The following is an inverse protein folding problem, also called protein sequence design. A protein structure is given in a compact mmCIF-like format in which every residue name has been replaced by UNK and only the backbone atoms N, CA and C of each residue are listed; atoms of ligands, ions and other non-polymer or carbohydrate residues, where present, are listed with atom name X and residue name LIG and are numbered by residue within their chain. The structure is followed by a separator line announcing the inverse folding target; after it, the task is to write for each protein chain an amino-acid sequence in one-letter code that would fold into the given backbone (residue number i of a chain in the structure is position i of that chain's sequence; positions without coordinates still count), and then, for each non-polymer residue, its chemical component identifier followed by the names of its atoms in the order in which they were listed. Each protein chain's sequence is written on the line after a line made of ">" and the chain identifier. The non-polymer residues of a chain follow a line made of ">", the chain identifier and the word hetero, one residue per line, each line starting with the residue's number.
data_IF_859675554930
#
_entry.id   IF_859675554930
#
_cell.length_a   1.000
_cell.length_b   1.000
_cell.length_c   1.000
_cell.angle_alpha   90.00
_cell.angle_beta   90.00
_cell.angle_gamma   90.00
#
_symmetry.space_group_name_H-M   'P 1'
#
loop_
_entity.id
_entity.type
_entity.pdbx_description
1 polymer ?
#
# COMPACT_ATOMS: atom_id res chain seq x y z
N UNK A 1 -28.76 2.33 7.24
CA UNK A 1 -28.01 3.72 6.35
C UNK A 1 -26.58 3.78 8.16
N UNK A 2 -25.78 3.88 7.74
CA UNK A 2 -24.67 3.90 9.10
C UNK A 2 -24.90 5.58 8.81
N UNK A 3 -24.89 6.27 9.90
CA UNK A 3 -24.45 7.37 10.62
C UNK A 3 -23.10 7.80 10.17
N UNK A 4 -23.26 8.82 9.33
CA UNK A 4 -22.07 9.69 8.90
C UNK A 4 -21.17 10.69 10.09
N UNK A 5 -20.42 10.98 10.26
CA UNK A 5 -19.37 11.69 11.08
C UNK A 5 -19.74 12.89 10.65
N UNK A 6 -20.30 13.80 11.49
CA UNK A 6 -20.70 15.37 11.16
C UNK A 6 -19.51 16.28 10.61
N UNK A 7 -18.17 15.70 11.03
CA UNK A 7 -16.56 15.95 10.36
C UNK A 7 -16.58 15.69 8.79
N UNK A 8 -17.31 14.64 8.47
CA UNK A 8 -17.21 13.92 7.27
C UNK A 8 -18.27 15.14 6.55
N UNK A 9 -19.40 14.98 6.48
CA UNK A 9 -20.78 15.66 6.06
C UNK A 9 -20.38 17.38 5.83
N UNK A 10 -19.56 17.93 7.23
CA UNK A 10 -19.24 19.05 7.32
C UNK A 10 -18.42 19.21 5.91
N UNK A 11 -17.22 18.39 5.70
CA UNK A 11 -16.13 18.48 4.85
C UNK A 11 -16.39 18.47 3.16
N UNK A 12 -17.67 17.37 3.24
CA UNK A 12 -18.59 17.29 1.94
C UNK A 12 -19.28 18.22 1.46
N UNK A 13 -20.02 19.06 2.66
CA UNK A 13 -20.75 20.57 1.76
C UNK A 13 -19.93 21.88 2.07
N UNK A 14 -18.55 22.06 2.46
CA UNK A 14 -17.52 22.93 1.97
C UNK A 14 -17.25 22.61 0.92
N UNK A 15 -16.99 21.61 0.69
CA UNK A 15 -16.46 21.04 -0.78
C UNK A 15 -17.34 21.47 -1.94
N UNK A 16 -18.78 20.78 -1.91
CA UNK A 16 -19.69 20.91 -2.68
C UNK A 16 -20.22 22.86 -2.79
N UNK A 17 -20.16 23.59 -1.91
CA UNK A 17 -20.21 25.19 -1.97
C UNK A 17 -19.04 25.93 -2.59
N UNK A 18 -18.19 25.06 -2.23
CA UNK A 18 -16.63 25.64 -2.58
C UNK A 18 -16.53 25.58 -4.48
N UNK A 19 -16.69 24.14 -4.75
CA UNK A 19 -16.49 23.55 -5.86
C UNK A 19 -17.33 23.95 -6.92
N UNK A 20 -18.64 23.49 -6.90
CA UNK A 20 -19.95 23.50 -7.48
C UNK A 20 -19.82 24.68 -8.49
N UNK A 21 -20.14 25.87 -8.20
CA UNK A 21 -20.11 26.81 -8.28
C UNK A 21 -19.54 26.70 -9.97
N UNK A 22 -18.03 26.08 -9.95
CA UNK A 22 -16.91 26.06 -10.55
C UNK A 22 -16.76 24.23 -11.58
N UNK A 23 -18.15 23.55 -11.45
CA UNK A 23 -17.52 22.48 -11.65
C UNK A 23 -16.87 21.84 -12.78
N UNK A 24 -17.30 22.26 -13.80
CA UNK A 24 -16.64 21.96 -15.11
C UNK A 24 -15.33 22.19 -14.89
N UNK A 25 -14.78 23.38 -14.46
CA UNK A 25 -13.19 23.66 -14.44
C UNK A 25 -12.60 22.38 -13.54
N UNK A 26 -13.80 22.30 -12.33
CA UNK A 26 -12.61 20.82 -11.32
C UNK A 26 -12.51 20.12 -12.11
N UNK A 27 -13.05 19.37 -13.24
CA UNK A 27 -13.21 18.27 -14.20
C UNK A 27 -12.26 18.59 -14.91
N UNK A 28 -11.79 19.55 -15.54
CA UNK A 28 -10.65 19.33 -16.81
C UNK A 28 -9.36 20.35 -16.16
N UNK A 29 -9.41 20.68 -14.70
CA UNK A 29 -8.14 21.22 -14.25
C UNK A 29 -7.34 19.50 -13.61
N UNK A 30 -8.42 19.12 -12.90
CA UNK A 30 -7.80 17.46 -12.56
C UNK A 30 -7.23 16.19 -13.15
N UNK A 31 -8.34 16.39 -14.73
CA UNK A 31 -7.63 15.71 -16.23
C UNK A 31 -6.59 16.25 -16.50
N UNK A 32 -6.51 17.58 -16.15
CA UNK A 32 -5.20 18.61 -17.01
C UNK A 32 -3.34 17.96 -16.14
N UNK A 33 -4.24 18.08 -15.10
CA UNK A 33 -2.94 17.36 -13.68
C UNK A 33 -2.44 16.05 -13.86
N UNK A 34 -3.70 15.04 -14.12
CA UNK A 34 -3.56 13.61 -14.29
C UNK A 34 -2.46 13.43 -15.72
N UNK A 35 -3.44 13.91 -16.41
CA UNK A 35 -2.14 14.31 -18.39
C UNK A 35 -0.98 14.52 -18.47
N UNK A 36 -0.99 16.02 -16.98
CA UNK A 36 0.78 16.26 -17.18
C UNK A 36 1.55 15.26 -16.04
N UNK A 37 1.30 14.69 -15.32
CA UNK A 37 1.63 13.58 -14.66
C UNK A 37 1.96 12.53 -15.45
N UNK A 38 0.95 12.10 -16.00
CA UNK A 38 0.94 10.66 -16.83
C UNK A 38 2.16 10.79 -17.91
N UNK A 39 2.23 12.38 -18.85
CA UNK A 39 3.12 12.55 -19.50
C UNK A 39 4.32 12.87 -18.80
N UNK A 40 4.62 13.00 -18.04
CA UNK A 40 5.85 13.16 -17.32
C UNK A 40 6.46 11.16 -17.27
N UNK A 41 5.05 10.50 -16.41
CA UNK A 41 6.16 9.02 -16.34
C UNK A 41 6.21 8.58 -17.61
N UNK A 42 5.60 8.95 -18.90
CA UNK A 42 5.57 8.11 -20.13
C UNK A 42 7.01 9.00 -20.84
N UNK A 43 7.65 9.83 -20.17
CA UNK A 43 8.73 10.84 -20.91
C UNK A 43 8.55 11.84 -22.10
N UNK A 44 6.97 11.90 -22.34
CA UNK A 44 6.61 13.00 -23.00
C UNK A 44 6.95 14.67 -22.51
N UNK A 45 6.82 14.48 -21.23
CA UNK A 45 6.77 15.94 -20.35
C UNK A 45 7.93 15.82 -19.44
N UNK A 46 8.32 17.02 -19.18
CA UNK A 46 9.59 17.42 -18.16
C UNK A 46 8.84 17.97 -17.16
N UNK A 47 9.09 17.80 -15.62
CA UNK A 47 7.95 17.98 -14.63
C UNK A 47 9.88 18.22 -13.65
N UNK A 48 10.09 19.34 -13.11
CA UNK A 48 10.71 19.22 -11.69
C UNK A 48 10.01 18.50 -10.53
N UNK A 49 10.78 18.36 -9.46
CA UNK A 49 9.79 17.86 -7.96
C UNK A 49 8.86 18.62 -7.55
N UNK A 50 8.76 20.00 -7.53
CA UNK A 50 8.38 21.02 -6.70
C UNK A 50 7.20 21.10 -8.27
N UNK A 51 6.97 21.17 -9.19
CA UNK A 51 5.91 20.84 -9.78
C UNK A 51 4.85 19.79 -9.58
N UNK A 52 5.46 18.77 -9.76
CA UNK A 52 5.01 17.31 -9.30
C UNK A 52 4.26 17.44 -7.93
N UNK A 53 4.87 17.89 -7.37
CA UNK A 53 4.44 17.96 -5.40
C UNK A 53 2.90 18.80 -5.92
N UNK A 54 3.51 19.56 -6.39
CA UNK A 54 1.95 21.12 -6.38
C UNK A 54 0.98 20.34 -7.16
N UNK A 55 1.17 19.80 -8.47
CA UNK A 55 -0.17 18.94 -8.95
C UNK A 55 -0.37 17.69 -8.38
N UNK A 56 0.25 17.22 -7.44
CA UNK A 56 -0.19 15.84 -6.35
C UNK A 56 -0.63 16.66 -5.10
N UNK A 57 -0.47 17.83 -4.90
CA UNK A 57 -0.86 18.21 -3.33
C UNK A 57 -2.46 19.21 -4.00
N UNK A 58 -2.06 19.33 -5.06
CA UNK A 58 -3.60 19.99 -5.27
C UNK A 58 -4.71 18.66 -5.76
N UNK A 59 -4.21 17.55 -6.57
CA UNK A 59 -4.69 16.80 -6.37
C UNK A 59 -5.51 15.81 -5.38
N UNK A 60 -4.77 16.01 -3.96
CA UNK A 60 -4.88 14.80 -2.93
C UNK A 60 -5.50 15.98 -1.96
N UNK A 61 -5.33 17.04 -1.96
CA UNK A 61 -6.03 18.25 -1.08
C UNK A 61 -7.32 18.92 -1.25
N UNK A 62 -7.89 19.05 -2.75
CA UNK A 62 -8.74 19.78 -3.23
C UNK A 62 -9.63 18.88 -3.79
N UNK A 63 -8.80 17.79 -4.48
CA UNK A 63 -10.05 16.77 -5.06
C UNK A 63 -10.28 15.41 -4.45
N UNK A 64 -10.02 15.10 -3.29
CA UNK A 64 -10.70 13.80 -2.62
C UNK A 64 -11.24 14.52 -1.73
N UNK A 65 -11.36 13.19 -1.03
CA UNK A 65 -12.35 13.23 0.64
C UNK A 65 -11.47 11.59 0.95
N UNK A 66 -10.25 11.91 1.47
CA UNK A 66 -9.21 11.02 2.52
C UNK A 66 -9.57 10.88 3.74
N UNK A 67 -10.48 9.30 4.03
CA UNK A 67 -10.66 8.79 5.39
C UNK A 67 -9.24 8.33 5.72
N UNK A 68 -9.89 8.14 6.75
CA UNK A 68 -9.18 7.44 7.89
C UNK A 68 -9.89 6.17 8.09
N UNK A 69 -8.80 4.62 8.05
CA UNK A 69 -9.65 3.63 8.41
C UNK A 69 -8.69 3.36 9.66
N UNK A 70 -9.13 3.41 10.60
CA UNK A 70 -9.00 2.14 11.79
C UNK A 70 -8.79 0.94 11.28
N UNK A 71 -8.08 0.30 11.56
CA UNK A 71 -8.07 -1.76 11.73
C UNK A 71 -7.50 -1.62 12.93
N UNK A 72 -8.37 -2.42 13.22
CA UNK A 72 -8.39 -2.90 14.76
C UNK A 72 -6.88 -3.82 14.67
N UNK A 73 -6.40 -4.17 16.12
CA UNK A 73 -4.89 -5.03 16.63
C UNK A 73 -5.47 -6.41 15.65
N UNK A 74 -4.35 -7.19 15.84
CA UNK A 74 -4.59 -8.72 14.72
C UNK A 74 -4.76 -8.61 13.37
N UNK A 75 -4.26 -7.41 12.64
CA UNK A 75 -3.61 -7.56 11.17
C UNK A 75 -2.50 -8.16 11.09
N UNK A 76 -3.12 -9.46 10.12
CA UNK A 76 -1.73 -10.13 9.41
C UNK A 76 -0.99 -9.39 8.28
N UNK A 77 0.14 -9.63 8.75
CA UNK A 77 1.11 -9.00 7.63
C UNK A 77 1.97 -9.49 7.70
N UNK A 78 2.56 -9.60 6.12
CA UNK A 78 3.93 -10.85 5.74
C UNK A 78 4.42 -10.05 4.14
N UNK A 79 5.94 -10.04 5.17
CA UNK A 79 6.80 -9.30 4.06
C UNK A 79 7.98 -10.10 3.61
N UNK A 80 8.44 -10.24 2.36
CA UNK A 80 9.22 -11.15 1.73
C UNK A 80 10.65 -10.41 1.32
N UNK A 81 11.60 -10.78 1.31
CA UNK A 81 12.88 -10.80 0.57
C UNK A 81 13.71 -11.75 0.15
N UNK A 82 14.03 -11.35 -0.88
CA UNK A 82 15.23 -12.00 -1.76
C UNK A 82 16.76 -12.13 -1.42
N UNK A 83 17.06 -13.57 -1.07
CA UNK A 83 18.47 -13.83 -0.97
C UNK A 83 19.38 -14.56 -1.51
N UNK A 84 20.24 -14.76 -1.20
CA UNK A 84 21.69 -14.80 -1.96
C UNK A 84 22.06 -15.71 -1.07
N UNK A 85 22.56 -17.47 -0.91
CA UNK A 85 23.15 -17.83 0.24
C UNK A 85 24.34 -17.72 0.18
N UNK A 86 24.24 -16.70 1.13
CA UNK A 86 25.39 -15.81 1.60
C UNK A 86 26.70 -16.53 2.56
N UNK A 87 26.10 -17.83 3.40
CA UNK A 87 26.92 -18.50 3.88
C UNK A 87 26.72 -20.12 4.05
N UNK A 88 27.13 -20.66 4.55
CA UNK A 88 26.86 -22.12 5.16
C UNK A 88 25.17 -22.43 6.40
N UNK A 89 24.66 -20.87 5.75
CA UNK A 89 23.04 -20.80 6.37
C UNK A 89 22.50 -20.20 4.94
N UNK A 90 21.18 -20.59 5.11
CA UNK A 90 20.34 -20.74 4.18
C UNK A 90 19.14 -19.98 3.87
N UNK A 91 19.78 -18.29 5.60
CA UNK A 91 18.28 -17.67 5.68
C UNK A 91 19.22 -16.33 6.33
N UNK A 92 18.52 -15.38 6.66
CA UNK A 92 18.76 -14.00 7.12
C UNK A 92 18.54 -14.54 8.61
N UNK A 93 19.35 -13.90 9.41
CA UNK A 93 18.91 -13.82 11.07
C UNK A 93 18.61 -12.92 11.89
N UNK A 94 18.64 -11.49 11.10
CA UNK A 94 17.94 -10.43 11.93
C UNK A 94 16.69 -9.95 11.24
N UNK A 95 15.94 -9.55 11.62
CA UNK A 95 14.53 -9.36 11.82
C UNK A 95 14.55 -8.11 10.97
N UNK A 96 15.68 -6.82 11.40
CA UNK A 96 15.54 -5.93 10.62
C UNK A 96 15.83 -5.77 9.25
N UNK A 97 17.18 -7.11 8.75
CA UNK A 97 16.86 -7.26 7.66
C UNK A 97 15.61 -7.57 6.93
N UNK A 98 14.41 -7.85 7.22
CA UNK A 98 13.32 -8.80 6.96
C UNK A 98 12.21 -8.03 6.51
N UNK A 99 12.07 -6.58 8.08
CA UNK A 99 11.63 -5.58 7.74
C UNK A 99 11.36 -4.24 7.67
N UNK A 100 11.91 -3.24 8.05
CA UNK A 100 12.34 -1.85 7.15
C UNK A 100 14.04 -1.61 6.99
N UNK A 101 14.38 -0.37 6.43
CA UNK A 101 15.64 -0.35 6.76
C UNK A 101 16.22 0.48 7.87
N UNK A 102 16.92 0.19 9.11
CA UNK A 102 16.91 0.89 9.93
C UNK A 102 17.66 1.95 9.82
N UNK A 103 17.29 3.66 10.50
CA UNK A 103 17.86 4.74 10.07
C UNK A 103 19.60 4.88 10.90
N UNK A 104 19.68 3.59 11.83
CA UNK A 104 21.52 3.66 11.69
C UNK A 104 22.18 2.60 11.14
N UNK A 105 21.25 1.67 10.06
CA UNK A 105 21.94 0.70 9.24
C UNK A 105 22.99 0.88 8.49
N UNK A 106 23.86 2.40 8.68
CA UNK A 106 24.43 2.43 7.13
C UNK A 106 24.25 2.64 5.97
N UNK A 107 22.92 2.11 5.45
CA UNK A 107 22.16 1.56 4.59
C UNK A 107 21.20 2.62 3.86
N UNK A 108 21.14 3.43 3.00
CA UNK A 108 20.16 4.16 2.36
C UNK A 108 19.80 4.10 1.23
N UNK A 109 17.79 3.46 2.07
CA UNK A 109 17.35 3.30 1.08
C UNK A 109 17.44 3.96 0.01
N UNK A 110 16.88 3.35 -1.35
CA UNK A 110 16.67 3.54 -2.98
C UNK A 110 15.36 4.14 -2.80
N UNK A 111 15.23 4.91 -3.96
CA UNK A 111 13.91 5.48 -3.90
C UNK A 111 12.98 3.94 -4.58
N UNK A 112 11.43 4.24 -3.43
CA UNK A 112 10.89 3.24 -3.90
C UNK A 112 9.32 3.62 -4.15
N UNK A 113 8.18 2.70 -4.28
CA UNK A 113 6.82 3.30 -4.88
C UNK A 113 6.30 4.41 -3.66
N UNK A 114 6.35 4.49 -2.04
CA UNK A 114 5.89 5.54 -1.81
C UNK A 114 6.76 5.93 -0.71
N UNK A 115 8.64 5.73 -0.72
CA UNK A 115 9.47 6.63 -0.25
C UNK A 115 10.30 7.09 -0.85
N UNK A 116 10.94 8.12 -0.72
CA UNK A 116 12.04 8.80 -1.77
C UNK A 116 13.01 8.28 -0.70
N UNK A 117 14.16 8.38 -1.48
CA UNK A 117 15.43 8.42 -1.22
C UNK A 117 16.27 8.34 0.02
N UNK A 118 16.70 8.19 0.72
CA UNK A 118 16.88 7.89 2.12
C UNK A 118 15.77 7.77 2.93
N UNK A 119 14.59 7.75 2.52
CA UNK A 119 13.44 7.31 3.59
C UNK A 119 13.02 6.22 3.23
N UNK A 120 13.11 5.44 4.78
CA UNK A 120 12.77 4.19 4.97
C UNK A 120 11.16 3.97 5.52
N UNK A 121 10.26 2.95 4.83
CA UNK A 121 8.96 2.57 4.80
C UNK A 121 9.07 1.02 5.17
N UNK A 122 7.88 0.46 5.76
CA UNK A 122 7.92 -0.95 5.97
C UNK A 122 7.13 -1.39 4.78
N UNK A 123 7.22 -2.17 3.62
CA UNK A 123 5.97 -2.47 2.61
C UNK A 123 5.71 -4.23 3.21
N UNK A 124 4.18 -4.50 3.35
CA UNK A 124 3.61 -5.79 3.35
C UNK A 124 2.60 -6.14 2.80
N UNK A 125 2.80 -7.36 2.65
CA UNK A 125 0.91 -7.49 2.24
C UNK A 125 -0.04 -8.12 3.08
N UNK A 126 -0.95 -7.49 3.21
CA UNK A 126 -2.06 -8.03 4.10
C UNK A 126 -2.42 -9.48 4.02
N UNK A 127 -2.82 -10.74 4.99
CA UNK A 127 -2.98 -11.96 4.35
C UNK A 127 -4.37 -12.59 5.90
N UNK A 128 -4.79 -13.55 5.13
CA UNK A 128 -5.70 -14.10 5.90
C UNK A 128 -5.94 -15.23 6.76
N UNK A 129 -5.15 -16.13 5.47
CA UNK A 129 -5.21 -17.45 6.00
C UNK A 129 -3.46 -17.86 5.84
N UNK A 130 -3.07 -18.90 6.30
CA UNK A 130 -1.79 -19.20 6.62
C UNK A 130 -1.27 -20.18 5.53
N UNK A 131 -2.31 -20.61 4.92
CA UNK A 131 -2.57 -21.64 3.77
C UNK A 131 -1.41 -21.10 2.94
N UNK A 132 -1.03 -21.83 2.10
CA UNK A 132 -0.32 -21.83 0.62
C UNK A 132 -0.69 -21.14 0.17
N UNK A 133 -2.16 -20.41 -0.39
CA UNK A 133 -2.68 -19.35 -0.91
C UNK A 133 -2.32 -18.14 -1.08
N UNK A 134 -2.42 -17.81 1.15
CA UNK A 134 -1.70 -16.11 1.06
C UNK A 134 -0.28 -15.64 0.97
N UNK A 135 0.63 -16.77 0.80
CA UNK A 135 1.41 -16.48 0.54
C UNK A 135 2.06 -15.78 -0.83
N UNK A 136 1.43 -16.39 -1.37
CA UNK A 136 1.64 -16.36 -3.32
C UNK A 136 1.58 -14.57 -3.66
N UNK A 137 1.52 -13.90 -2.89
CA UNK A 137 1.16 -12.22 -3.09
C UNK A 137 2.51 -11.66 -2.49
N UNK A 138 3.05 -11.82 -1.70
CA UNK A 138 4.05 -12.16 -0.85
C UNK A 138 5.46 -12.28 -2.41
N UNK A 139 5.20 -13.57 -2.65
CA UNK A 139 6.60 -13.76 -3.91
C UNK A 139 5.87 -12.87 -4.85
N UNK A 140 4.80 -12.79 -5.16
CA UNK A 140 4.58 -11.63 -6.71
C UNK A 140 5.10 -10.56 -6.26
N UNK A 141 4.83 -9.66 -5.39
CA UNK A 141 5.01 -8.26 -4.55
C UNK A 141 7.13 -8.27 -4.96
N UNK A 142 8.04 -9.59 -4.59
CA UNK A 142 9.53 -8.96 -4.72
C UNK A 142 9.63 -9.89 -6.16
N UNK A 143 9.13 -10.40 -7.28
CA UNK A 143 9.13 -10.78 -8.46
C UNK A 143 9.62 -11.89 -8.19
N UNK A 144 9.19 -12.75 -7.56
CA UNK A 144 10.23 -13.69 -7.29
C UNK A 144 10.03 -14.79 -8.85
N UNK A 145 11.25 -15.16 -8.99
CA UNK A 145 11.72 -16.35 -10.57
C UNK A 145 11.90 -17.58 -9.56
N UNK A 146 11.90 -18.52 -10.69
CA UNK A 146 12.41 -19.92 -10.34
C UNK A 146 13.70 -19.94 -9.88
N UNK A 147 14.11 -21.05 -8.71
CA UNK A 147 15.10 -21.65 -8.29
C UNK A 147 15.78 -19.99 -7.18
N UNK A 148 15.23 -19.09 -7.23
CA UNK A 148 15.31 -17.97 -5.78
C UNK A 148 14.81 -18.59 -4.79
N UNK A 149 15.69 -18.06 -3.73
CA UNK A 149 15.50 -18.16 -1.91
C UNK A 149 14.67 -16.92 -1.49
N UNK A 150 13.44 -16.96 -0.74
CA UNK A 150 12.65 -15.83 -0.14
C UNK A 150 12.31 -16.39 1.15
N UNK A 151 12.65 -15.57 2.01
CA UNK A 151 12.82 -14.95 3.48
C UNK A 151 11.20 -14.03 3.69
N UNK A 152 10.58 -15.21 4.71
CA UNK A 152 8.87 -14.05 5.03
C UNK A 152 9.00 -13.90 6.63
N UNK A 153 8.96 -12.58 6.51
CA UNK A 153 8.33 -12.01 7.78
C UNK A 153 7.03 -12.49 8.38
N UNK A 154 6.26 -12.68 9.46
CA UNK A 154 5.31 -12.60 9.65
C UNK A 154 5.34 -12.04 10.56
N UNK A 155 4.27 -10.79 9.82
CA UNK A 155 3.90 -9.93 11.99
C UNK A 155 2.39 -9.71 11.76
N UNK A 156 2.01 -9.28 13.17
CA UNK A 156 0.74 -8.69 13.29
C UNK A 156 0.38 -7.55 14.35
N UNK A 157 -0.30 -7.07 13.61
CA UNK A 157 -0.75 -5.61 14.69
C UNK A 157 -1.35 -6.08 16.07
N UNK A 158 -0.18 -5.20 17.10
CA UNK A 158 -0.95 -4.91 18.61
C UNK A 158 -1.48 -4.04 19.18
N UNK A 159 -1.75 -3.10 18.33
CA UNK A 159 -2.60 -2.01 18.35
C UNK A 159 -3.30 -1.48 16.66
N UNK A 160 -4.45 -0.60 17.21
CA UNK A 160 -4.99 -0.28 16.07
C UNK A 160 -4.07 0.23 15.06
N UNK A 161 -4.02 0.51 13.55
CA UNK A 161 -3.43 1.11 12.55
C UNK A 161 -4.29 2.32 12.18
N UNK A 162 -3.96 3.31 12.38
CA UNK A 162 -4.42 4.51 11.14
C UNK A 162 -3.74 4.42 9.85
N UNK A 163 -4.82 3.97 8.85
CA UNK A 163 -4.28 4.21 7.48
C UNK A 163 -5.35 4.84 6.55
N UNK A 164 -4.84 5.30 5.08
CA UNK A 164 -5.50 6.08 4.53
C UNK A 164 -5.67 4.65 3.71
N UNK A 165 -6.57 4.57 3.08
CA UNK A 165 -7.09 3.42 1.86
C UNK A 165 -7.14 4.28 0.38
N UNK A 166 -6.60 4.22 -0.53
CA UNK A 166 -6.26 4.29 -1.68
C UNK A 166 -6.83 3.57 -2.82
N UNK A 167 -8.36 3.66 -3.53
CA UNK A 167 -8.91 2.86 -4.66
C UNK A 167 -9.88 2.48 -4.18
N UNK A 168 -10.38 2.42 -2.80
CA UNK A 168 -11.25 1.91 -2.58
C UNK A 168 -13.00 2.40 -2.98
N UNK A 169 -13.09 3.46 -3.70
CA UNK A 169 -13.95 3.51 -4.14
C UNK A 169 -14.43 2.83 -5.48
N UNK A 170 -13.29 2.59 -5.97
CA UNK A 170 -13.56 1.59 -7.17
C UNK A 170 -13.84 0.15 -7.34
N UNK A 171 -14.10 -0.45 -6.08
CA UNK A 171 -14.60 -1.55 -5.14
C UNK A 171 -15.98 -1.54 -5.24
N UNK A 172 -16.38 0.16 -4.43
CA UNK A 172 -17.75 0.38 -4.30
C UNK A 172 -18.63 0.98 -5.40
N UNK A 173 -17.62 1.59 -6.70
CA UNK A 173 -18.41 1.51 -8.08
C UNK A 173 -19.10 0.46 -8.21
N UNK A 174 -18.08 -0.96 -8.13
CA UNK A 174 -18.53 -2.45 -8.61
C UNK A 174 -19.16 -3.23 -8.09
N UNK A 175 -19.85 -2.12 -6.43
CA UNK A 175 -20.73 -3.18 -5.63
C UNK A 175 -20.18 -4.06 -5.12
N UNK A 176 -18.59 -4.14 -4.61
CA UNK A 176 -18.13 -5.51 -4.39
C UNK A 176 -16.64 -4.88 -3.19
N UNK A 177 -17.10 -5.70 -2.28
CA UNK A 177 -16.19 -5.46 -1.05
C UNK A 177 -15.02 -6.29 -1.02
N UNK A 178 -13.74 -5.39 -0.56
CA UNK A 178 -12.45 -6.07 -0.68
C UNK A 178 -12.72 -6.88 0.52
N UNK A 179 -12.27 -8.22 0.69
CA UNK A 179 -12.58 -9.13 1.15
C UNK A 179 -11.71 -8.96 2.57
N UNK A 180 -10.79 -8.36 2.72
CA UNK A 180 -10.13 -7.69 3.85
C UNK A 180 -10.81 -6.47 5.00
N UNK A 181 -11.98 -5.87 4.16
CA UNK A 181 -12.39 -5.08 4.83
C UNK A 181 -13.39 -5.23 5.49
N UNK A 182 -13.66 -5.37 6.70
CA UNK A 182 -15.07 -5.38 7.35
C UNK A 182 -16.24 -4.68 7.04
N UNK A 183 -17.60 -5.48 6.91
CA UNK A 183 -18.67 -5.04 6.28
C UNK A 183 -19.50 -4.06 6.66
N UNK A 184 -18.98 -3.39 7.92
CA UNK A 184 -19.18 -1.77 8.44
C UNK A 184 -18.13 -1.11 8.15
N UNK A 185 -16.75 -0.99 7.60
CA UNK A 185 -15.81 0.08 7.40
C UNK A 185 -16.41 0.00 5.87
N UNK A 186 -17.06 -1.43 5.15
CA UNK A 186 -17.46 -0.97 3.73
C UNK A 186 -18.50 -0.01 3.32
N UNK A 187 -19.49 -0.30 4.01
CA UNK A 187 -20.71 -0.10 4.12
C UNK A 187 -20.75 1.72 4.66
N UNK A 188 -19.43 2.04 5.80
CA UNK A 188 -19.43 3.71 5.99
C UNK A 188 -18.90 4.34 4.91
N UNK A 189 -17.65 4.15 4.24
CA UNK A 189 -17.34 4.24 2.71
C UNK A 189 -18.23 4.37 1.48
N UNK A 190 -19.06 3.13 1.83
CA UNK A 190 -20.43 3.30 1.03
C UNK A 190 -21.28 4.86 0.80
N UNK A 191 -21.50 4.82 2.55
CA UNK A 191 -22.18 5.60 2.75
C UNK A 191 -21.70 7.14 2.11
N UNK A 192 -20.30 7.32 2.47
CA UNK A 192 -19.44 8.75 2.29
C UNK A 192 -19.77 8.88 0.55
N UNK A 193 -19.00 8.33 -0.02
CA UNK A 193 -19.77 7.63 -1.65
C UNK A 193 -20.35 8.33 -2.19
N UNK A 194 -21.80 7.51 -1.55
CA UNK A 194 -23.30 8.24 -1.86
C UNK A 194 -23.65 9.50 -1.43
N UNK A 195 -23.24 9.90 0.49
CA UNK A 195 -23.16 11.49 0.25
C UNK A 195 -22.84 12.43 -0.45
N UNK A 196 -21.45 12.15 -1.17
CA UNK A 196 -20.78 12.89 -1.94
C UNK A 196 -21.57 13.20 -3.34
N UNK A 197 -21.58 11.99 -3.89
CA UNK A 197 -22.29 12.15 -5.02
C UNK A 197 -23.84 12.81 -4.99
N UNK A 198 -24.70 12.21 -3.66
CA UNK A 198 -25.66 13.37 -3.93
C UNK A 198 -25.55 15.27 -2.64
N UNK A 199 -24.49 15.57 -2.90
CA UNK A 199 -24.15 17.07 -2.54
C UNK A 199 -23.04 17.55 -3.70
N UNK A 200 -21.92 16.62 -4.21
CA UNK A 200 -21.64 17.27 -5.03
C UNK A 200 -21.89 17.53 -6.61
N UNK A 201 -21.73 18.31 -7.43
CA UNK A 201 -22.11 18.39 -8.90
C UNK A 201 -21.16 17.40 -9.30
N UNK A 202 -21.85 17.00 -10.93
CA UNK A 202 -21.42 16.07 -11.34
C UNK A 202 -20.11 15.59 -11.77
N UNK A 203 -19.77 16.97 -12.31
CA UNK A 203 -18.13 17.17 -12.82
C UNK A 203 -17.02 17.69 -11.77
N UNK A 204 -17.54 17.82 -10.40
CA UNK A 204 -17.34 17.77 -9.21
C UNK A 204 -16.57 16.19 -8.43
N UNK A 205 -18.12 15.46 -8.69
CA UNK A 205 -18.22 14.19 -8.79
C UNK A 205 -17.50 13.28 -9.47
N UNK A 206 -17.43 13.96 -10.94
CA UNK A 206 -16.40 13.08 -11.69
C UNK A 206 -14.74 13.74 -11.54
N UNK A 207 -14.05 14.63 -10.92
CA UNK A 207 -13.01 14.97 -10.63
C UNK A 207 -12.56 14.11 -9.25
N UNK A 208 -13.75 13.72 -8.15
CA UNK A 208 -12.97 13.03 -7.52
C UNK A 208 -12.85 11.64 -7.91
N UNK A 209 -14.11 11.13 -8.77
CA UNK A 209 -13.42 9.79 -8.87
C UNK A 209 -12.12 9.27 -10.10
N UNK A 210 -12.11 10.75 -10.71
CA UNK A 210 -10.75 10.59 -11.65
C UNK A 210 -9.48 10.66 -10.68
N UNK A 211 -9.35 11.19 -9.63
CA UNK A 211 -8.44 11.00 -8.06
C UNK A 211 -8.37 9.95 -7.61
N UNK A 212 -8.90 9.22 -7.66
CA UNK A 212 -9.01 7.93 -6.70
C UNK A 212 -8.71 6.85 -7.67
N UNK A 213 -9.24 6.96 -9.34
CA UNK A 213 -9.06 6.16 -9.78
C UNK A 213 -7.45 6.48 -10.62
N UNK A 214 -6.74 6.87 -11.04
CA UNK A 214 -5.58 7.94 -11.09
C UNK A 214 -4.55 7.20 -9.73
N UNK A 215 -4.91 7.77 -8.51
CA UNK A 215 -3.89 6.85 -7.66
C UNK A 215 -3.76 5.57 -7.47
N UNK A 216 -4.87 4.97 -7.78
CA UNK A 216 -5.11 3.52 -8.17
C UNK A 216 -4.37 3.11 -9.05
N UNK A 217 -4.38 3.85 -9.66
CA UNK A 217 -3.65 2.89 -11.12
C UNK A 217 -1.99 3.47 -11.25
N UNK A 218 -1.72 4.23 -10.58
CA UNK A 218 -0.04 4.52 -10.93
C UNK A 218 0.54 3.73 -9.65
N UNK A 219 -0.18 3.48 -8.50
CA UNK A 219 0.24 2.64 -7.44
C UNK A 219 0.43 1.32 -8.12
N UNK A 220 -0.39 0.76 -8.97
CA UNK A 220 -0.47 -0.29 -9.69
C UNK A 220 0.58 -0.53 -10.96
N UNK A 221 0.72 0.36 -11.28
CA UNK A 221 1.77 0.66 -13.04
C UNK A 221 2.96 -0.03 -13.11
N UNK A 222 3.55 -0.94 -13.61
CA UNK A 222 4.88 -1.80 -13.70
C UNK A 222 6.25 -0.85 -13.57
N UNK A 223 6.80 -0.67 -12.42
CA UNK A 223 8.01 0.08 -12.14
C UNK A 223 8.54 0.99 -13.32
N UNK A 224 9.09 2.08 -12.97
CA UNK A 224 9.45 3.17 -13.56
C UNK A 224 10.20 3.98 -12.92
N UNK A 225 11.52 4.54 -13.16
CA UNK A 225 11.85 5.37 -12.06
C UNK A 225 11.08 7.00 -12.63
N UNK A 226 10.46 7.08 -13.20
CA UNK A 226 9.71 8.34 -13.33
C UNK A 226 8.33 7.97 -12.50
N UNK A 227 8.09 7.03 -12.48
CA UNK A 227 6.70 7.02 -11.73
C UNK A 227 6.60 6.87 -10.43
N UNK A 228 8.26 5.89 -9.93
CA UNK A 228 8.46 6.24 -8.54
C UNK A 228 9.04 7.84 -7.98
N UNK A 229 9.52 8.53 -8.86
CA UNK A 229 9.37 10.47 -8.58
C UNK A 229 7.65 10.15 -8.08
N UNK A 230 7.20 10.32 -9.28
CA UNK A 230 5.57 10.79 -8.65
C UNK A 230 4.97 10.12 -7.49
N UNK A 231 5.08 8.36 -7.79
CA UNK A 231 4.43 7.59 -6.55
C UNK A 231 5.08 8.06 -5.09
N UNK A 232 6.34 8.25 -4.88
CA UNK A 232 7.12 8.60 -3.14
C UNK A 232 6.52 10.29 -3.20
N UNK A 233 6.40 11.22 -3.95
CA UNK A 233 6.07 12.11 -3.49
C UNK A 233 4.44 12.34 -2.77
N UNK A 234 3.94 11.15 -3.72
CA UNK A 234 2.35 10.72 -3.58
C UNK A 234 2.39 10.75 -2.02
N UNK A 235 3.04 9.54 -2.07
CA UNK A 235 3.42 8.71 -0.40
C UNK A 235 3.49 10.01 0.64
N UNK A 236 4.24 10.91 0.18
CA UNK A 236 4.81 12.06 1.45
C UNK A 236 3.67 12.70 1.40
N UNK A 237 3.02 13.10 0.99
CA UNK A 237 1.73 13.84 1.22
C UNK A 237 0.50 12.92 2.24
N UNK A 238 0.41 11.70 1.76
CA UNK A 238 -0.73 11.24 2.59
C UNK A 238 -0.14 10.63 3.90
N UNK A 239 1.44 10.64 4.01
CA UNK A 239 2.08 10.28 5.14
C UNK A 239 2.45 11.37 5.78
N UNK A 240 2.51 12.61 5.55
CA UNK A 240 2.28 13.75 6.52
C UNK A 240 2.16 13.93 7.79
N UNK A 241 0.83 13.40 8.10
CA UNK A 241 -0.33 13.87 8.94
C UNK A 241 0.80 12.55 10.03
N UNK A 242 1.19 13.15 11.67
CA UNK A 242 1.51 12.43 12.22
C UNK A 242 0.70 11.49 13.12
N UNK A 243 -0.54 11.51 12.56
CA UNK A 243 -1.56 10.55 13.30
C UNK A 243 -1.51 9.55 12.39
N UNK A 244 -1.47 9.41 11.01
CA UNK A 244 -1.73 8.34 10.08
C UNK A 244 -0.59 7.52 10.42
N UNK A 245 -0.49 6.54 10.28
CA UNK A 245 0.20 5.43 10.24
C UNK A 245 0.73 4.25 9.01
N UNK A 246 -0.33 4.47 8.01
CA UNK A 246 0.30 4.11 6.73
C UNK A 246 -0.91 4.36 5.09
N UNK A 247 -0.35 3.48 4.51
CA UNK A 247 -1.23 3.49 3.85
C UNK A 247 -1.41 2.13 3.20
N UNK A 248 -2.76 1.90 2.66
CA UNK A 248 -3.28 0.75 2.30
C UNK A 248 -3.38 0.39 0.48
N UNK A 249 -3.03 0.14 -0.39
CA UNK A 249 -3.41 0.10 -1.55
C UNK A 249 -3.39 -0.87 -2.33
N UNK A 250 -3.98 -1.50 -3.67
CA UNK A 250 -4.06 -2.59 -4.13
C UNK A 250 -2.54 -2.99 -4.85
N UNK A 251 -2.06 -4.26 -4.80
CA UNK A 251 -0.85 -4.98 -5.42
C UNK A 251 -0.95 -4.42 -6.45
N UNK A 252 0.17 -4.62 -7.18
CA UNK A 252 0.78 -4.45 -8.66
C UNK A 252 0.68 -5.70 -9.23
N UNK A 253 1.09 -6.93 -8.36
CA UNK A 253 1.38 -8.25 -9.01
C UNK A 253 0.15 -9.28 -8.94
N UNK A 254 -0.59 -9.01 -7.70
CA UNK A 254 -1.94 -9.58 -7.55
C UNK A 254 -3.10 -9.02 -7.66
N UNK A 255 -4.16 -9.06 -8.58
CA UNK A 255 -5.45 -8.11 -8.41
C UNK A 255 -6.23 -8.64 -7.05
N UNK A 256 -6.46 -7.35 -6.90
CA UNK A 256 -7.81 -7.73 -5.57
C UNK A 256 -6.74 -7.70 -3.65
N UNK A 257 -5.48 -7.99 -4.12
CA UNK A 257 -4.60 -8.44 -2.84
C UNK A 257 -4.42 -7.27 -2.12
N UNK A 258 -4.43 -6.63 -0.94
CA UNK A 258 -4.03 -5.71 -0.48
C UNK A 258 -2.52 -5.99 -0.29
N UNK A 259 -1.55 -4.60 -0.26
CA UNK A 259 -0.59 -4.26 0.32
C UNK A 259 -0.83 -2.77 1.23
N UNK A 260 0.11 -2.95 2.13
CA UNK A 260 0.23 -2.08 3.62
C UNK A 260 1.81 -1.21 3.47
N UNK A 261 1.82 -0.16 3.46
CA UNK A 261 3.47 0.75 3.50
C UNK A 261 2.80 1.67 4.86
N UNK A 262 3.79 1.15 5.87
CA UNK A 262 4.21 1.45 7.54
C UNK A 262 5.09 2.04 7.58
N UNK A 263 4.75 3.74 8.51
CA UNK A 263 5.70 4.33 8.86
C UNK A 263 7.03 3.24 9.66
N UNK A 264 8.07 3.37 10.06
CA UNK A 264 8.54 2.88 10.72
C UNK A 264 8.45 2.35 12.17
N UNK A 265 7.98 4.05 12.04
CA UNK A 265 8.10 4.58 13.83
C UNK A 265 6.35 3.71 14.31
N UNK A 266 5.77 3.34 13.46
CA UNK A 266 4.45 2.79 13.60
C UNK A 266 4.51 1.61 13.83
N UNK A 267 5.80 0.78 13.07
CA UNK A 267 5.98 -0.40 12.94
C UNK A 267 6.63 -1.21 14.01
N UNK A 268 7.65 -0.22 14.54
CA UNK A 268 8.65 -0.25 15.93
C UNK A 268 7.30 -0.27 17.68
N UNK A 269 6.06 0.34 17.36
CA UNK A 269 5.20 0.57 18.79
C UNK A 269 3.97 -0.24 18.06
N UNK A 270 3.53 -0.57 17.07
CA UNK A 270 2.37 -1.36 16.87
C UNK A 270 2.26 -2.96 16.03
N UNK A 271 3.58 -3.18 15.68
CA UNK A 271 4.03 -4.34 14.49
C UNK A 271 4.19 -5.31 15.94
N UNK A 272 4.13 -6.55 15.85
CA UNK A 272 5.13 -7.32 16.13
C UNK A 272 5.45 -8.17 15.41
N UNK A 273 6.50 -8.37 14.69
CA UNK A 273 6.97 -9.69 14.29
C UNK A 273 6.99 -11.23 15.31
N UNK A 274 6.60 -12.22 14.26
CA UNK A 274 6.68 -13.44 15.27
C UNK A 274 6.99 -14.61 14.66
N UNK A 275 6.95 -14.94 13.30
CA UNK A 275 8.04 -16.15 12.50
C UNK A 275 8.49 -15.49 11.54
N UNK A 276 9.69 -15.99 11.25
CA UNK A 276 9.83 -16.21 9.63
C UNK A 276 10.06 -17.52 8.98
N UNK A 277 9.86 -17.67 7.81
CA UNK A 277 10.15 -18.53 6.96
C UNK A 277 10.66 -18.83 5.75
N UNK A 278 11.55 -19.39 5.39
CA UNK A 278 12.44 -19.56 3.94
C UNK A 278 11.80 -20.23 3.17
N UNK A 279 12.01 -20.28 1.86
CA UNK A 279 10.88 -20.68 1.07
C UNK A 279 12.19 -21.11 -0.69
N UNK A 280 12.47 -22.06 -1.24
CA UNK A 280 12.93 -22.04 -2.33
C UNK A 280 11.71 -22.02 -3.46
N UNK A 281 12.05 -20.91 -4.31
CA UNK A 281 10.86 -21.24 -5.78
C UNK A 281 11.16 -22.34 -6.52
N UNK A 282 10.27 -23.21 -7.00
CA UNK A 282 10.40 -24.17 -7.77
C UNK A 282 9.97 -23.87 -9.35
N UNK A 283 8.78 -23.09 -9.11
CA UNK A 283 8.38 -22.82 -10.52
C UNK A 283 7.20 -21.50 -10.18
N UNK A 284 7.09 -20.36 -11.27
CA UNK A 284 6.30 -19.36 -11.39
C UNK A 284 5.56 -19.83 -12.55
N UNK A 285 3.68 -20.42 -12.18
CA UNK A 285 3.41 -20.29 -13.03
C UNK A 285 2.63 -19.02 -13.78
N UNK A 286 2.86 -18.24 -13.48
CA UNK A 286 2.43 -16.70 -14.06
C UNK A 286 1.09 -16.22 -13.08
N UNK A 287 -0.04 -15.42 -13.96
CA UNK A 287 -0.81 -14.88 -12.38
C UNK A 287 -0.82 -15.34 -10.93
N UNK A 288 0.30 -14.43 -10.43
CA UNK A 288 0.68 -14.45 -9.07
C UNK A 288 0.34 -15.74 -8.53
N UNK A 289 0.68 -17.00 -9.29
CA UNK A 289 0.88 -18.39 -8.71
C UNK A 289 1.97 -18.93 -8.66
N UNK A 290 2.65 -20.12 -7.40
CA UNK A 290 3.87 -20.35 -7.48
C UNK A 290 3.91 -21.58 -6.94
N UNK A 291 5.10 -22.24 -7.21
CA UNK A 291 5.12 -23.97 -6.68
C UNK A 291 6.72 -23.21 -5.79
N UNK A 292 6.67 -23.53 -4.53
CA UNK A 292 7.87 -23.21 -3.33
C UNK A 292 7.83 -24.44 -2.62
N UNK A 293 9.22 -24.83 -2.03
CA UNK A 293 9.54 -25.76 -0.96
C UNK A 293 9.68 -24.87 0.34
N UNK A 294 9.32 -25.07 1.48
CA UNK A 294 9.79 -24.39 2.86
C UNK A 294 10.93 -25.14 2.80
N UNK A 295 12.16 -24.65 3.19
CA UNK A 295 13.15 -24.68 3.30
C UNK A 295 14.06 -24.59 5.10
N UNK A 296 13.27 -23.64 5.39
CA UNK A 296 13.75 -22.86 7.19
C UNK A 296 12.09 -22.89 7.63
N UNK A 297 12.45 -22.53 9.13
CA UNK A 297 11.61 -22.04 9.72
C UNK A 297 11.90 -20.85 11.00
N UNK A 298 11.29 -20.19 11.46
CA UNK A 298 12.22 -19.76 12.85
C UNK A 298 11.15 -18.95 13.60
N UNK A 299 10.97 -18.80 14.71
CA UNK A 299 10.27 -18.33 15.71
C UNK A 299 11.21 -16.61 15.56
N UNK A 300 10.60 -15.71 16.29
CA UNK A 300 11.46 -14.20 16.07
C UNK A 300 11.38 -13.52 17.52
N UNK A 301 12.63 -13.50 17.64
CA UNK A 301 12.89 -13.04 19.35
C UNK A 301 13.66 -12.07 19.38
N UNK A 302 12.88 -10.73 19.74
CA UNK A 302 13.80 -9.51 19.37
C UNK A 302 14.05 -9.44 17.98
N UNK A 303 14.96 -8.80 17.58
CA UNK A 303 15.99 -8.81 16.67
C UNK A 303 16.33 -9.91 15.81
N UNK A 304 16.58 -10.74 16.71
CA UNK A 304 16.99 -12.55 15.96
C UNK A 304 15.88 -13.23 15.57
N UNK A 305 16.42 -13.95 14.52
CA UNK A 305 15.78 -15.34 14.28
C UNK A 305 16.34 -16.63 14.59
N UNK A 306 15.74 -17.38 15.44
CA UNK A 306 15.81 -18.75 16.23
C UNK A 306 15.39 -19.88 14.92
N UNK A 307 15.83 -19.92 14.13
CA UNK A 307 15.59 -20.84 12.92
C UNK A 307 15.75 -22.56 13.63
N UNK A 308 14.58 -23.05 13.74
CA UNK A 308 14.34 -24.46 13.46
C UNK A 308 14.67 -25.21 12.11
N UNK A 309 15.40 -26.21 11.68
CA UNK A 309 15.14 -27.08 10.92
C UNK A 309 14.00 -27.65 10.15
N UNK A 310 13.70 -27.71 8.92
CA UNK A 310 12.00 -28.12 8.45
C UNK A 310 12.43 -29.71 8.98
N UNK A 311 11.46 -30.53 10.03
CA UNK A 311 11.75 -31.97 9.77
C UNK A 311 10.69 -32.28 8.56
N UNK A 312 11.21 -32.60 7.47
CA UNK A 312 10.59 -33.15 6.47
C UNK A 312 9.93 -35.04 6.96
N UNK A 313 9.03 -34.60 7.46
CA UNK A 313 8.01 -36.22 7.32
C UNK A 313 7.75 -36.34 6.20
N UNK A 314 8.47 -37.62 5.56
CA UNK A 314 8.60 -38.44 4.55
C UNK A 314 6.81 -39.04 4.21
#
# INVERSE_FOLDING_TARGET
>A
MIELDKNITDLIDIKAKEMNPNAEYCSNEVSTYINQLNSFIDGALYLDSVQIKSLLDRLVGYYTITLEIPIDQGLKIARAVKYDVISDKPCFENVSRLSYIPKDAGVKPSIGRLNKHGESIYYGCIYFNDTFGGINVVFSEVDAIKSENINVLKSESTEELKVYYIGIYDYIRRDSRPYFLTHETYEYFKSVYEYAESKLDEFVFMAFKLCDAFFSDILRRKKSDKLYIVTSILGALFLESPNIDGLIYNSVAVEGSPVIALKPESVDKKIVHKTATAFFIQARYGYGMFKAKRVNQGVVNGDKIDWEPVILTV
#
